data_IF_987007024000
#
_entry.id   IF_987007024000
#
_cell.length_a   1.000
_cell.length_b   1.000
_cell.length_c   1.000
_cell.angle_alpha   90.00
_cell.angle_beta   90.00
_cell.angle_gamma   90.00
#
_symmetry.space_group_name_H-M   'P 1'
#
loop_
_entity.id
_entity.type
_entity.pdbx_description
1 polymer ?
#
# COMPACT_ATOMS: atom_id res chain seq x y z
N UNK A 1 -38.17 -62.09 -44.67
CA UNK A 1 -38.59 -61.10 -43.99
C UNK A 1 -37.72 -59.98 -43.28
N UNK A 2 -38.48 -58.67 -43.74
CA UNK A 2 -37.85 -57.48 -43.69
C UNK A 2 -37.91 -57.07 -42.05
N UNK A 3 -36.98 -56.62 -41.62
CA UNK A 3 -36.71 -55.84 -40.48
C UNK A 3 -35.91 -54.39 -40.53
N UNK A 4 -36.72 -53.72 -40.31
CA UNK A 4 -36.41 -51.93 -40.28
C UNK A 4 -35.29 -51.35 -39.48
N UNK A 5 -34.67 -50.23 -40.31
CA UNK A 5 -33.54 -50.24 -39.18
C UNK A 5 -34.48 -48.56 -38.50
N UNK A 6 -34.05 -48.71 -36.89
CA UNK A 6 -34.47 -47.71 -36.16
C UNK A 6 -33.48 -46.18 -36.31
N UNK A 7 -34.55 -45.08 -36.61
CA UNK A 7 -33.94 -43.84 -37.26
C UNK A 7 -33.33 -43.01 -35.88
N UNK A 8 -31.94 -42.95 -35.38
CA UNK A 8 -31.62 -42.36 -34.20
C UNK A 8 -32.00 -40.23 -34.45
N UNK A 9 -33.01 -40.05 -34.03
CA UNK A 9 -33.51 -38.68 -34.25
C UNK A 9 -32.18 -38.07 -32.96
N UNK A 10 -31.43 -37.63 -33.89
CA UNK A 10 -29.60 -36.44 -32.83
C UNK A 10 -30.76 -35.16 -32.45
N UNK A 11 -31.26 -34.56 -31.73
CA UNK A 11 -31.56 -33.51 -31.75
C UNK A 11 -30.08 -32.78 -31.26
N UNK A 12 -29.66 -32.08 -32.00
CA UNK A 12 -28.57 -31.29 -31.47
C UNK A 12 -29.00 -29.65 -30.89
N UNK A 13 -28.85 -30.03 -29.54
CA UNK A 13 -29.26 -28.37 -29.13
C UNK A 13 -28.19 -27.42 -29.15
N UNK A 14 -28.46 -26.33 -29.67
CA UNK A 14 -27.59 -25.38 -29.92
C UNK A 14 -27.61 -24.51 -28.69
N UNK A 15 -26.16 -24.49 -27.70
CA UNK A 15 -26.70 -23.37 -26.59
C UNK A 15 -25.91 -21.90 -28.03
N UNK A 16 -26.78 -21.20 -27.51
CA UNK A 16 -26.59 -19.78 -27.50
C UNK A 16 -25.73 -19.15 -26.29
N UNK A 17 -24.07 -19.50 -26.51
CA UNK A 17 -23.09 -18.84 -25.66
C UNK A 17 -23.22 -17.12 -25.49
N UNK A 18 -24.25 -16.67 -25.12
CA UNK A 18 -24.29 -15.09 -24.46
C UNK A 18 -22.80 -14.68 -24.75
N UNK A 19 -22.14 -14.01 -25.53
CA UNK A 19 -20.51 -13.10 -24.99
C UNK A 19 -21.24 -11.90 -24.71
N UNK A 20 -21.10 -12.27 -22.50
CA UNK A 20 -21.14 -11.16 -22.24
C UNK A 20 -19.59 -10.19 -22.14
N UNK A 21 -19.97 -8.98 -22.90
CA UNK A 21 -18.60 -8.70 -23.34
C UNK A 21 -18.30 -7.78 -21.71
N UNK A 22 -17.52 -8.07 -20.89
CA UNK A 22 -17.14 -7.29 -19.85
C UNK A 22 -16.65 -6.27 -20.30
N UNK A 23 -17.41 -4.61 -20.09
CA UNK A 23 -16.88 -3.45 -20.70
C UNK A 23 -15.23 -3.25 -19.04
N UNK A 24 -14.74 -3.12 -19.94
CA UNK A 24 -13.41 -2.41 -19.28
C UNK A 24 -14.09 -0.99 -18.41
N UNK A 25 -14.36 -0.97 -17.12
CA UNK A 25 -14.32 0.43 -16.05
C UNK A 25 -13.53 1.28 -16.79
N UNK A 26 -14.41 2.68 -17.36
CA UNK A 26 -13.45 3.76 -18.48
C UNK A 26 -12.43 3.92 -16.86
N UNK A 27 -11.01 4.42 -17.14
CA UNK A 27 -10.48 5.20 -15.77
C UNK A 27 -10.64 6.47 -15.79
N UNK A 28 -10.78 7.18 -14.71
CA UNK A 28 -10.95 8.17 -14.38
C UNK A 28 -9.43 9.49 -15.55
N UNK A 29 -10.67 10.88 -15.52
CA UNK A 29 -9.74 11.89 -16.29
C UNK A 29 -8.78 12.26 -15.67
N UNK A 30 -8.54 11.85 -14.64
CA UNK A 30 -7.24 11.56 -14.14
C UNK A 30 -6.10 10.83 -14.57
N UNK A 31 -6.57 9.99 -14.67
CA UNK A 31 -5.55 9.01 -15.68
C UNK A 31 -4.58 9.28 -17.22
N UNK A 32 -3.88 9.66 -17.81
CA UNK A 32 -3.03 10.20 -18.60
C UNK A 32 -3.83 9.05 -19.72
N UNK A 33 -4.02 9.57 -21.03
CA UNK A 33 -3.92 8.92 -21.90
C UNK A 33 -3.11 7.78 -22.30
N UNK A 34 -3.45 6.01 -22.42
CA UNK A 34 -2.58 5.44 -22.90
C UNK A 34 -1.96 4.73 -21.61
N UNK A 35 -2.37 5.73 -20.38
CA UNK A 35 -1.23 4.96 -19.19
C UNK A 35 -1.38 3.47 -18.68
N UNK A 36 -0.56 2.53 -18.55
CA UNK A 36 -0.65 1.28 -18.15
C UNK A 36 -0.42 1.49 -16.94
N UNK A 37 -0.85 -0.08 -15.52
CA UNK A 37 -0.52 0.06 -14.48
C UNK A 37 1.22 -1.11 -14.75
N UNK A 38 1.77 -0.31 -14.19
CA UNK A 38 3.23 -1.20 -14.08
C UNK A 38 3.97 -1.40 -12.81
N UNK A 39 4.79 -2.92 -12.89
CA UNK A 39 5.14 -2.91 -11.71
C UNK A 39 6.37 -2.58 -11.51
N UNK A 40 6.83 -1.91 -10.43
CA UNK A 40 8.25 -1.03 -10.48
C UNK A 40 9.04 -1.09 -9.42
N UNK A 41 8.24 -2.53 -8.88
CA UNK A 41 8.53 -3.11 -7.53
C UNK A 41 8.34 -4.03 -6.46
N UNK A 42 8.70 -5.52 -6.35
CA UNK A 42 8.02 -6.06 -5.76
C UNK A 42 8.73 -7.22 -4.12
N UNK A 43 8.75 -7.48 -3.69
CA UNK A 43 9.09 -8.51 -2.74
C UNK A 43 8.11 -9.14 -1.93
N UNK A 44 8.69 -9.95 -0.97
CA UNK A 44 7.51 -10.93 -0.25
C UNK A 44 6.66 -10.26 1.31
N UNK A 45 7.27 -8.56 0.98
CA UNK A 45 6.95 -7.79 2.36
C UNK A 45 5.03 -7.12 1.83
N UNK A 46 4.32 -7.05 2.80
CA UNK A 46 3.54 -6.13 3.00
C UNK A 46 4.08 -4.71 2.86
N UNK A 47 3.26 -3.85 1.51
CA UNK A 47 4.19 -3.02 1.53
C UNK A 47 2.85 -1.65 1.88
N UNK A 48 3.00 -0.70 2.64
CA UNK A 48 2.60 0.52 3.18
C UNK A 48 3.16 1.89 3.08
N UNK A 49 2.29 2.94 2.66
CA UNK A 49 2.73 4.47 3.48
C UNK A 49 3.63 4.42 2.13
N UNK A 50 3.41 5.39 1.14
CA UNK A 50 4.47 5.52 0.14
C UNK A 50 4.43 7.04 0.26
N UNK A 51 5.26 7.63 0.34
CA UNK A 51 6.01 9.13 0.08
C UNK A 51 6.97 9.61 -0.74
N UNK A 52 6.61 10.27 -2.25
CA UNK A 52 7.43 10.81 -2.71
C UNK A 52 8.38 12.37 -1.94
N UNK A 53 9.51 11.83 -2.11
CA UNK A 53 10.31 12.82 -1.89
C UNK A 53 10.81 14.04 -3.38
N UNK A 54 10.27 14.75 -3.64
CA UNK A 54 10.55 15.68 -4.70
C UNK A 54 11.76 16.22 -5.05
N UNK A 55 12.63 16.55 -3.86
CA UNK A 55 13.88 16.95 -3.80
C UNK A 55 14.77 15.77 -4.40
N UNK A 56 14.43 14.87 -4.05
CA UNK A 56 15.68 13.66 -4.38
C UNK A 56 15.01 12.80 -5.34
N UNK A 57 13.76 12.82 -5.74
CA UNK A 57 13.05 12.17 -6.84
C UNK A 57 13.19 10.71 -6.29
N UNK A 58 12.57 10.47 -4.99
CA UNK A 58 12.89 9.33 -4.71
C UNK A 58 11.70 8.71 -4.00
N UNK A 59 10.82 7.71 -3.95
CA UNK A 59 10.24 6.88 -3.59
C UNK A 59 10.21 5.99 -2.57
N UNK A 60 9.87 6.50 -1.09
CA UNK A 60 9.81 5.85 0.35
C UNK A 60 8.53 5.31 0.64
N UNK A 61 8.39 3.79 1.13
CA UNK A 61 7.38 3.46 1.45
C UNK A 61 7.75 1.85 2.67
N UNK A 62 6.84 1.47 3.63
CA UNK A 62 7.01 0.28 4.68
C UNK A 62 6.81 -0.33 4.17
N UNK A 63 7.77 -1.76 4.69
CA UNK A 63 7.74 -3.25 4.37
C UNK A 63 7.47 -3.78 5.63
N UNK A 64 6.73 -4.78 5.49
CA UNK A 64 5.98 -5.64 6.67
C UNK A 64 6.35 -7.04 6.72
N UNK A 65 7.10 -7.77 6.90
CA UNK A 65 7.36 -9.08 6.88
C UNK A 65 7.17 -9.98 7.43
N UNK A 66 6.67 -11.34 7.09
CA UNK A 66 5.59 -12.10 7.65
C UNK A 66 4.85 -12.25 9.10
N UNK A 67 4.23 -10.63 8.81
CA UNK A 67 3.43 -10.12 10.02
C UNK A 67 4.05 -10.24 11.06
N UNK A 68 5.62 -10.34 11.26
CA UNK A 68 6.51 -10.54 12.35
C UNK A 68 6.96 -8.69 12.92
N UNK A 69 6.30 -8.23 14.36
CA UNK A 69 6.22 -7.11 15.05
C UNK A 69 7.93 -6.71 15.35
N UNK A 70 8.86 -7.79 14.94
CA UNK A 70 10.32 -7.45 15.24
C UNK A 70 10.74 -6.68 13.32
N UNK A 71 10.07 -7.11 12.27
CA UNK A 71 10.79 -7.41 11.17
C UNK A 71 9.97 -6.38 10.01
N UNK A 72 10.27 -4.95 10.71
CA UNK A 72 9.63 -3.77 9.81
C UNK A 72 10.68 -3.00 8.67
N UNK A 73 10.98 -2.28 8.02
CA UNK A 73 11.81 -1.44 7.13
C UNK A 73 10.64 -0.10 6.77
N UNK A 74 11.79 0.87 6.54
CA UNK A 74 11.31 2.21 5.48
C UNK A 74 12.46 1.32 3.99
N UNK A 75 11.42 1.31 3.22
CA UNK A 75 12.44 1.09 1.98
C UNK A 75 12.58 2.41 0.88
N UNK A 76 13.49 2.62 0.52
CA UNK A 76 13.92 3.89 -0.30
C UNK A 76 14.09 2.74 -1.94
N UNK A 77 13.20 3.48 -2.71
CA UNK A 77 13.23 3.34 -4.27
C UNK A 77 14.11 4.02 -4.96
N UNK A 78 15.27 3.77 -5.59
CA UNK A 78 16.09 4.73 -6.13
C UNK A 78 15.59 4.86 -7.59
N UNK A 79 15.04 3.81 -7.93
CA UNK A 79 14.15 3.40 -9.63
C UNK A 79 13.98 2.07 -9.38
N UNK A 80 12.74 2.12 -10.99
CA UNK A 80 12.69 0.64 -10.81
C UNK A 80 13.22 -0.79 -10.29
N UNK A 81 13.13 -1.73 -9.77
CA UNK A 81 13.40 -2.54 -8.97
C UNK A 81 14.51 -2.52 -8.19
N UNK A 82 15.15 -1.30 -8.07
CA UNK A 82 16.41 -0.08 -7.01
C UNK A 82 15.75 -0.71 -5.79
N UNK A 83 15.14 -1.28 -4.74
CA UNK A 83 14.63 -0.65 -3.96
C UNK A 83 15.89 -1.39 -2.70
N UNK A 84 16.54 -0.21 -1.71
CA UNK A 84 17.26 -0.27 -0.60
C UNK A 84 16.55 0.10 1.17
N UNK A 85 16.99 -0.82 1.92
CA UNK A 85 16.40 -0.31 3.30
C UNK A 85 17.14 1.13 3.51
N UNK A 86 15.98 2.19 3.85
CA UNK A 86 16.25 3.26 4.44
C UNK A 86 16.23 3.06 5.57
N UNK A 87 15.39 2.76 6.84
CA UNK A 87 15.52 2.53 7.70
C UNK A 87 15.06 1.04 8.18
N UNK A 88 15.69 -0.05 9.04
CA UNK A 88 15.50 -1.04 10.01
C UNK A 88 14.68 -0.91 11.02
N UNK A 89 14.37 -1.73 11.37
CA UNK A 89 13.61 -1.99 12.95
C UNK A 89 12.71 -1.06 13.08
N UNK A 90 11.67 -0.54 12.37
CA UNK A 90 11.00 1.30 12.31
C UNK A 90 10.29 0.73 13.47
N UNK A 91 9.88 -0.09 13.76
CA UNK A 91 8.94 -0.57 15.55
C UNK A 91 7.60 -0.09 14.77
N UNK A 92 7.17 -0.68 13.36
CA UNK A 92 6.00 -0.54 13.25
C UNK A 92 5.40 0.85 12.07
N UNK A 93 6.27 1.73 12.34
CA UNK A 93 5.72 2.64 11.08
C UNK A 93 4.94 2.13 9.76
N UNK A 94 3.90 2.76 9.36
CA UNK A 94 3.24 2.29 8.82
C UNK A 94 2.82 3.30 7.61
N UNK A 95 2.06 4.14 7.68
CA UNK A 95 1.27 5.82 6.85
C UNK A 95 2.40 6.56 7.07
N UNK A 96 2.97 7.52 6.17
CA UNK A 96 3.97 8.37 5.82
C UNK A 96 3.41 9.35 5.27
N UNK A 97 3.97 10.64 5.69
CA UNK A 97 3.76 11.89 4.99
C UNK A 97 5.20 12.68 5.04
N UNK A 98 5.04 13.22 3.32
CA UNK A 98 6.24 14.33 3.52
C UNK A 98 5.65 15.79 4.25
N UNK A 99 6.28 15.90 5.20
CA UNK A 99 5.94 17.45 5.63
C UNK A 99 6.31 18.56 4.53
N UNK A 100 5.68 19.60 5.34
CA UNK A 100 5.79 20.99 4.83
C UNK A 100 7.03 21.62 5.18
N UNK A 101 8.10 21.04 6.05
CA UNK A 101 9.58 21.22 6.03
C UNK A 101 10.64 19.91 5.72
N UNK A 102 9.64 19.48 4.60
CA UNK A 102 10.62 18.62 4.02
C UNK A 102 11.10 17.35 4.46
N UNK A 103 10.56 16.85 5.76
CA UNK A 103 10.43 15.83 7.11
C UNK A 103 9.74 14.90 5.99
N UNK A 104 9.71 13.63 6.48
CA UNK A 104 9.03 12.17 6.66
C UNK A 104 8.46 11.90 8.24
N UNK A 105 6.85 12.22 7.77
CA UNK A 105 6.31 11.67 9.03
C UNK A 105 6.08 10.29 8.79
N UNK A 106 6.18 9.66 10.08
CA UNK A 106 5.37 7.93 10.26
C UNK A 106 4.88 7.98 11.34
N UNK A 107 3.41 7.41 10.87
CA UNK A 107 2.71 6.65 12.04
C UNK A 107 3.24 5.16 12.81
N UNK A 108 4.22 5.97 14.08
CA UNK A 108 4.79 4.48 14.55
C UNK A 108 4.00 3.63 15.34
N UNK A 109 3.01 2.15 15.17
CA UNK A 109 2.29 1.36 15.67
C UNK A 109 2.93 0.99 17.02
N UNK A 110 4.15 0.75 16.66
CA UNK A 110 4.34 -0.31 18.26
C UNK A 110 5.31 0.70 19.50
N UNK A 111 5.46 1.43 18.92
CA UNK A 111 6.13 3.02 19.48
C UNK A 111 4.90 3.60 20.45
N UNK A 112 4.02 3.19 20.06
CA UNK A 112 2.63 4.15 20.04
C UNK A 112 2.75 5.66 19.91
N UNK A 113 3.16 6.10 18.73
CA UNK A 113 3.93 7.55 18.37
C UNK A 113 3.99 8.16 17.19
N UNK A 114 3.76 9.14 17.11
CA UNK A 114 4.14 9.84 15.83
C UNK A 114 5.72 10.62 15.50
N UNK A 115 6.59 10.13 14.47
CA UNK A 115 7.66 10.06 14.43
C UNK A 115 8.01 11.41 13.08
N UNK A 116 9.20 11.70 12.96
CA UNK A 116 10.02 13.11 12.01
C UNK A 116 11.26 12.49 11.66
N UNK A 117 11.41 12.18 10.59
CA UNK A 117 12.56 12.27 9.89
C UNK A 117 13.59 12.93 9.04
N UNK A 118 14.52 13.21 9.40
CA UNK A 118 15.10 14.04 7.60
C UNK A 118 15.89 12.98 6.86
N UNK A 119 15.35 13.39 5.40
CA UNK A 119 15.53 12.13 4.85
C UNK A 119 17.49 12.18 4.61
N UNK A 120 17.97 11.30 4.22
CA UNK A 120 19.15 11.53 4.26
C UNK A 120 19.75 9.79 3.66
N UNK A 121 20.99 9.83 2.63
CA UNK A 121 21.29 8.98 1.22
C UNK A 121 21.32 8.02 2.22
N UNK A 122 22.13 7.74 3.23
CA UNK A 122 22.25 6.00 3.68
C UNK A 122 21.04 5.72 5.11
N UNK A 123 19.96 6.37 5.04
CA UNK A 123 19.25 6.31 6.03
C UNK A 123 18.19 7.60 6.74
N UNK A 124 17.48 7.56 7.58
CA UNK A 124 17.20 8.73 8.38
C UNK A 124 18.05 9.43 9.18
N UNK A 125 18.27 10.86 9.24
CA UNK A 125 18.41 11.75 9.96
C UNK A 125 17.95 12.62 10.43
N UNK A 126 17.66 12.92 12.26
CA UNK A 126 17.67 13.61 12.92
C UNK A 126 15.78 13.35 13.79
N UNK A 127 16.07 11.66 13.72
CA UNK A 127 15.02 11.39 14.18
C UNK A 127 13.81 11.60 15.74
N UNK A 128 12.67 12.26 15.47
CA UNK A 128 12.09 12.96 16.39
C UNK A 128 10.83 12.35 16.91
N UNK A 129 10.33 12.29 18.21
CA UNK A 129 9.02 12.34 18.18
C UNK A 129 8.75 12.97 18.61
N UNK A 130 7.25 13.08 17.58
CA UNK A 130 6.58 14.83 17.49
C UNK A 130 5.62 14.35 18.81
N UNK A 131 4.86 13.34 19.62
CA UNK A 131 3.99 12.97 19.90
C UNK A 131 4.16 11.38 20.49
N UNK A 132 3.40 11.41 21.64
CA UNK A 132 4.02 9.46 22.65
C UNK A 132 2.58 9.71 23.33
N UNK A 133 1.77 8.65 23.11
CA UNK A 133 0.46 8.54 24.16
C UNK A 133 0.47 6.61 24.19
N UNK A 134 1.23 6.33 25.67
CA UNK A 134 1.12 4.45 25.73
C UNK A 134 -0.58 3.95 25.81
N UNK A 135 -1.59 5.07 25.50
CA UNK A 135 -3.19 4.87 25.53
C UNK A 135 -3.19 4.38 24.40
N UNK A 136 -2.60 5.11 23.07
CA UNK A 136 -2.96 4.97 21.32
C UNK A 136 -2.72 3.30 21.96
N UNK A 137 -3.74 2.82 20.18
CA UNK A 137 -3.93 1.55 19.73
C UNK A 137 -2.74 1.45 18.83
N UNK A 138 -2.63 1.67 17.71
CA UNK A 138 -1.81 1.28 16.84
C UNK A 138 -1.74 2.49 15.55
N UNK A 139 -0.78 3.90 16.02
CA UNK A 139 -0.70 4.84 14.92
C UNK A 139 -1.00 4.32 13.61
N UNK A 140 -1.64 4.65 12.65
CA UNK A 140 -1.43 3.80 11.37
C UNK A 140 -1.53 4.58 9.93
N UNK A 141 -2.22 5.63 9.63
CA UNK A 141 -1.55 6.68 9.09
C UNK A 141 -1.50 8.34 9.52
N UNK A 142 -1.08 8.80 8.73
CA UNK A 142 -0.88 10.41 9.10
C UNK A 142 -0.73 11.43 7.84
N UNK A 143 -1.24 12.39 8.37
CA UNK A 143 -1.32 13.75 7.10
C UNK A 143 -0.67 14.85 7.59
N UNK A 144 -0.48 16.11 7.26
CA UNK A 144 -0.37 17.30 7.29
C UNK A 144 -0.81 17.97 6.62
N UNK A 145 -1.69 18.92 7.21
CA UNK A 145 -2.31 19.66 6.74
C UNK A 145 -1.61 21.57 6.32
N UNK A 146 -2.11 22.46 5.12
CA UNK A 146 -1.25 23.55 4.97
C UNK A 146 -1.05 24.40 6.09
N UNK A 147 -1.78 24.26 7.22
CA UNK A 147 -1.43 25.11 8.41
C UNK A 147 -1.09 24.54 9.39
N UNK A 148 -0.08 23.82 9.03
CA UNK A 148 0.68 22.89 9.96
C UNK A 148 -0.14 21.29 10.66
N UNK A 149 -0.95 21.60 11.06
CA UNK A 149 -1.99 20.27 11.97
C UNK A 149 -1.12 19.32 11.32
N UNK A 150 -1.10 18.18 12.06
CA UNK A 150 -0.94 16.79 11.70
C UNK A 150 -2.19 16.05 12.06
N UNK A 151 -2.39 15.44 11.32
CA UNK A 151 -3.73 14.14 12.04
C UNK A 151 -3.47 13.02 11.40
N UNK A 152 -4.07 12.08 12.29
CA UNK A 152 -3.26 10.43 12.06
C UNK A 152 -4.71 9.36 12.28
N UNK A 153 -4.50 8.34 12.18
CA UNK A 153 -5.69 7.81 12.59
C UNK A 153 -5.29 6.63 13.68
N UNK A 154 -6.21 6.43 14.72
CA UNK A 154 -5.09 5.11 15.92
C UNK A 154 -6.12 3.69 16.12
N UNK A 155 -6.17 2.99 14.69
CA UNK A 155 -7.10 1.80 14.92
C UNK A 155 -6.81 0.53 15.76
N UNK A 156 -8.03 0.06 16.60
CA UNK A 156 -7.54 -1.07 17.53
C UNK A 156 -7.78 -2.16 16.85
N UNK A 157 -6.72 -2.58 16.09
CA UNK A 157 -6.82 -3.53 15.19
C UNK A 157 -6.81 -5.07 16.53
N UNK A 158 -6.32 -4.95 17.68
CA UNK A 158 -6.45 -6.17 18.66
C UNK A 158 -7.86 -6.53 18.60
N UNK A 159 -8.65 -5.31 18.70
CA UNK A 159 -10.30 -5.76 19.28
C UNK A 159 -10.68 -5.65 18.14
N UNK A 160 -10.46 -5.56 16.31
CA UNK A 160 -10.64 -5.56 15.66
C UNK A 160 -12.14 -4.55 15.65
N UNK A 161 -12.13 -3.52 16.02
CA UNK A 161 -13.74 -2.37 16.56
C UNK A 161 -13.26 -1.22 15.39
N UNK A 162 -12.05 -0.84 14.73
CA UNK A 162 -12.31 0.35 14.26
C UNK A 162 -11.38 0.36 12.91
N UNK A 163 -10.95 -1.06 12.36
CA UNK A 163 -10.15 -1.43 11.35
C UNK A 163 -11.32 -1.67 10.25
N UNK A 164 -12.01 -1.17 8.96
CA UNK A 164 -12.63 -0.89 7.99
C UNK A 164 -11.76 -0.54 7.08
N UNK A 165 -10.77 -1.91 6.48
CA UNK A 165 -10.78 -2.15 5.03
C UNK A 165 -12.48 -3.16 4.69
#
# INVERSE_FOLDING_TARGET
MISRPRRLVCTILFLLAAVVSARAAELPSTVAKGARLVEVFSSAAFHEGPTWDPVTGKLYFTAFFGGDPANQQIIRLDGPGKGTVWLDKSEGVNGTWLSLDGRLLGAQAYGHRLMSYSFGPKGPGDAKALAVNMKWHQPNDVCQTPNGNIYFTDPDFANKKTSKV
#
